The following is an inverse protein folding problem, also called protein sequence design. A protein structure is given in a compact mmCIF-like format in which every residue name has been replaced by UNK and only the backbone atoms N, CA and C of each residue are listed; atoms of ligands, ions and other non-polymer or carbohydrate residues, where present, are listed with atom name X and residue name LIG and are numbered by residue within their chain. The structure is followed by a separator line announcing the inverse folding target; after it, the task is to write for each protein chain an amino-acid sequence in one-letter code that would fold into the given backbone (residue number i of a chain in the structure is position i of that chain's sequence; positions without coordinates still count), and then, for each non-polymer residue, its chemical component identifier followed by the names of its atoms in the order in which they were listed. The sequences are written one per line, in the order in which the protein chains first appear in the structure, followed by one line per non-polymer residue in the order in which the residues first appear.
data_IF_994036913502
#
_entry.id   IF_994036913502
#
_cell.length_a   1.000
_cell.length_b   1.000
_cell.length_c   1.000
_cell.angle_alpha   90.00
_cell.angle_beta   90.00
_cell.angle_gamma   90.00
#
_symmetry.space_group_name_H-M   'P 1'
#
loop_
_entity.id
_entity.type
_entity.pdbx_description
1 polymer ?
#
# COMPACT_ATOMS: atom_id res chain seq x y z
N UNK A 1 33.86 -13.66 -28.39
CA UNK A 1 33.48 -14.48 -27.07
C UNK A 1 32.45 -13.65 -26.91
N UNK A 2 31.18 -13.44 -27.36
CA UNK A 2 30.06 -13.10 -27.34
C UNK A 2 29.26 -14.09 -25.86
N UNK A 3 28.64 -13.18 -25.06
CA UNK A 3 28.02 -14.22 -23.69
C UNK A 3 26.37 -14.01 -24.08
N UNK A 4 26.02 -14.85 -24.36
CA UNK A 4 24.61 -14.98 -24.89
C UNK A 4 24.17 -14.93 -22.98
N UNK A 5 23.59 -13.99 -22.52
CA UNK A 5 22.33 -13.67 -21.47
C UNK A 5 21.10 -14.27 -22.34
N UNK A 6 20.82 -15.11 -21.83
CA UNK A 6 19.40 -15.90 -21.85
C UNK A 6 18.68 -14.98 -21.09
N UNK A 7 17.60 -14.21 -21.71
CA UNK A 7 16.77 -13.24 -21.62
C UNK A 7 15.33 -14.55 -21.18
N UNK A 8 15.22 -15.10 -20.00
CA UNK A 8 13.89 -16.22 -19.61
C UNK A 8 12.76 -15.44 -20.18
N UNK A 9 12.25 -15.42 -21.10
CA UNK A 9 10.97 -14.65 -21.58
C UNK A 9 9.76 -15.40 -20.66
N UNK A 10 9.03 -15.06 -19.65
CA UNK A 10 8.04 -15.04 -18.91
C UNK A 10 7.04 -14.55 -19.66
N UNK A 11 6.06 -15.82 -19.48
CA UNK A 11 4.74 -15.45 -20.34
C UNK A 11 4.31 -14.09 -20.14
N UNK A 12 3.46 -13.73 -21.58
CA UNK A 12 2.63 -12.89 -21.48
C UNK A 12 1.61 -12.66 -20.61
N UNK A 13 1.09 -13.55 -19.46
CA UNK A 13 0.78 -13.23 -18.24
C UNK A 13 1.36 -12.45 -17.19
N UNK A 14 2.01 -12.03 -17.23
CA UNK A 14 2.78 -10.94 -16.49
C UNK A 14 1.95 -9.78 -16.54
N UNK A 15 1.53 -9.25 -18.02
CA UNK A 15 1.36 -7.86 -18.47
C UNK A 15 0.50 -7.30 -17.16
N UNK A 16 -0.32 -7.94 -16.69
CA UNK A 16 -1.92 -7.37 -15.98
C UNK A 16 -1.47 -8.29 -14.75
N UNK A 17 -0.22 -8.56 -14.00
CA UNK A 17 -0.13 -9.17 -12.68
C UNK A 17 -0.81 -10.50 -11.71
N UNK A 18 -1.53 -10.99 -12.99
CA UNK A 18 -2.29 -12.13 -12.73
C UNK A 18 -1.30 -13.10 -12.66
N UNK A 19 -0.96 -14.34 -11.64
CA UNK A 19 -0.10 -15.30 -11.90
C UNK A 19 -1.50 -16.43 -11.59
N UNK A 20 -1.54 -17.42 -12.65
CA UNK A 20 -2.93 -18.20 -12.06
C UNK A 20 -2.62 -19.91 -12.87
N UNK A 21 -2.96 -20.67 -11.86
CA UNK A 21 -3.13 -22.13 -11.88
C UNK A 21 -1.61 -22.54 -10.80
N UNK A 22 -1.99 -23.84 -10.35
CA UNK A 22 -1.16 -24.42 -9.29
C UNK A 22 0.59 -24.60 -9.42
N UNK A 23 0.95 -24.81 -10.61
CA UNK A 23 2.15 -24.26 -10.89
C UNK A 23 3.32 -23.41 -11.26
N UNK A 24 1.96 -22.18 -11.90
CA UNK A 24 2.56 -20.79 -12.37
C UNK A 24 2.98 -20.23 -10.61
N UNK A 25 2.01 -20.50 -9.93
CA UNK A 25 1.52 -20.26 -8.66
C UNK A 25 3.05 -20.29 -7.55
N UNK A 26 3.13 -22.08 -7.68
CA UNK A 26 4.42 -22.68 -7.09
C UNK A 26 6.08 -21.95 -7.38
N UNK A 27 5.81 -21.66 -8.91
CA UNK A 27 7.28 -20.68 -9.64
C UNK A 27 7.05 -20.00 -9.22
N UNK A 28 6.21 -18.87 -9.34
CA UNK A 28 6.46 -17.24 -8.46
C UNK A 28 6.97 -17.45 -7.08
N UNK A 29 6.12 -18.73 -6.14
CA UNK A 29 6.83 -18.55 -5.11
C UNK A 29 7.92 -19.00 -4.64
N UNK A 30 8.64 -19.79 -5.79
CA UNK A 30 10.02 -20.12 -6.06
C UNK A 30 11.33 -19.51 -6.15
N UNK A 31 10.94 -18.54 -7.08
CA UNK A 31 11.78 -17.60 -7.88
C UNK A 31 11.66 -16.59 -6.76
N UNK A 32 10.72 -16.22 -6.20
CA UNK A 32 10.83 -15.08 -4.90
C UNK A 32 10.40 -13.89 -5.67
N UNK A 33 9.13 -14.20 -7.11
CA UNK A 33 8.25 -13.06 -7.20
C UNK A 33 7.88 -12.20 -6.56
N UNK A 34 7.70 -10.99 -6.70
CA UNK A 34 6.84 -10.12 -5.83
C UNK A 34 5.05 -10.34 -5.82
N UNK A 35 5.16 -11.06 -4.88
CA UNK A 35 3.59 -11.70 -5.08
C UNK A 35 2.53 -10.45 -3.67
N UNK A 36 1.77 -9.72 -4.24
CA UNK A 36 0.82 -9.13 -3.52
C UNK A 36 -0.17 -10.14 -2.44
N UNK A 37 -0.65 -10.88 -3.02
CA UNK A 37 -2.16 -11.40 -2.62
C UNK A 37 -1.61 -12.89 -3.08
N UNK A 38 -2.76 -13.97 -2.81
CA UNK A 38 -2.63 -15.40 -3.33
C UNK A 38 -4.12 -15.87 -2.78
N UNK A 39 -5.02 -15.89 -3.62
CA UNK A 39 -6.49 -16.27 -3.54
C UNK A 39 -6.51 -17.91 -3.99
N UNK A 40 -7.21 -18.46 -2.95
CA UNK A 40 -7.01 -20.01 -2.56
C UNK A 40 -9.13 -19.90 -3.15
N UNK A 41 -9.26 -21.31 -3.77
CA UNK A 41 -10.77 -21.67 -3.74
C UNK A 41 -11.08 -22.38 -2.10
N UNK A 42 -12.11 -22.08 -1.87
CA UNK A 42 -12.56 -21.95 -0.70
C UNK A 42 -13.28 -23.60 -0.83
N UNK A 43 -12.97 -24.57 0.32
CA UNK A 43 -13.67 -25.74 0.50
C UNK A 43 -12.57 -26.69 -0.32
N UNK A 44 -11.81 -26.17 -0.99
CA UNK A 44 -11.07 -27.58 -2.03
C UNK A 44 -9.58 -27.94 -0.93
N UNK A 45 -10.03 -28.66 -0.27
CA UNK A 45 -8.94 -29.81 0.46
C UNK A 45 -7.82 -30.99 -0.41
N UNK A 46 -7.01 -29.62 -1.05
CA UNK A 46 -6.12 -30.25 -2.33
C UNK A 46 -4.52 -30.11 -1.16
N UNK A 47 -3.88 -31.17 -1.03
CA UNK A 47 -2.42 -31.19 -0.47
C UNK A 47 -1.76 -30.17 -1.62
N UNK A 48 -1.71 -29.64 -2.65
CA UNK A 48 -1.09 -28.44 -3.16
C UNK A 48 -1.36 -27.38 -2.88
N UNK A 49 -2.83 -27.06 -2.69
CA UNK A 49 -3.07 -25.84 -1.70
C UNK A 49 -2.54 -25.52 -0.85
N UNK A 50 -2.84 -26.61 -0.19
CA UNK A 50 -2.26 -26.18 1.43
C UNK A 50 -0.90 -26.23 1.52
N UNK A 51 -0.19 -26.34 0.99
CA UNK A 51 1.86 -26.19 0.44
C UNK A 51 1.76 -24.84 -0.05
N UNK A 52 1.11 -24.41 -1.30
CA UNK A 52 0.71 -23.31 -1.69
C UNK A 52 0.34 -21.90 -0.26
N UNK A 53 -0.35 -22.53 0.15
CA UNK A 53 -0.61 -21.24 1.07
C UNK A 53 0.16 -21.56 2.65
N UNK A 54 1.19 -22.71 3.06
CA UNK A 54 2.13 -22.70 3.92
C UNK A 54 3.57 -21.91 3.43
N UNK A 55 3.28 -22.35 2.29
CA UNK A 55 4.80 -21.46 1.51
C UNK A 55 4.69 -19.78 1.39
N UNK A 56 3.19 -19.52 1.27
CA UNK A 56 2.92 -18.14 1.12
C UNK A 56 3.05 -17.47 2.35
N UNK A 57 2.29 -17.78 3.53
CA UNK A 57 2.34 -17.48 4.75
C UNK A 57 3.74 -17.19 5.78
N UNK A 58 4.65 -18.21 5.08
CA UNK A 58 6.11 -18.63 5.51
C UNK A 58 6.56 -17.00 5.16
N UNK A 59 6.38 -16.69 3.51
CA UNK A 59 7.12 -15.83 3.21
C UNK A 59 6.38 -14.38 3.24
N UNK A 60 5.38 -14.62 4.24
CA UNK A 60 4.64 -13.07 4.40
C UNK A 60 3.62 -12.64 3.83
N UNK A 61 3.56 -13.55 2.58
CA UNK A 61 2.47 -13.23 1.73
C UNK A 61 0.70 -13.28 2.00
N UNK A 62 0.23 -12.45 1.81
CA UNK A 62 -1.75 -12.57 2.24
C UNK A 62 -2.41 -13.82 1.65
N UNK A 63 -2.41 -14.87 1.98
CA UNK A 63 -3.37 -15.63 1.35
C UNK A 63 -5.47 -15.43 1.82
N UNK A 64 -5.84 -15.51 0.67
CA UNK A 64 -7.39 -14.88 1.27
C UNK A 64 -8.34 -16.34 0.59
N UNK A 65 -8.90 -16.77 1.88
CA UNK A 65 -9.85 -17.71 0.83
C UNK A 65 -11.03 -17.14 0.35
N UNK A 66 -11.52 -17.45 -0.86
CA UNK A 66 -12.70 -17.07 -1.53
C UNK A 66 -13.47 -17.92 -2.44
N UNK A 67 -14.73 -17.88 -2.32
CA UNK A 67 -15.33 -18.80 -3.35
C UNK A 67 -14.73 -18.70 -4.61
N UNK A 68 -15.06 -20.13 -5.02
CA UNK A 68 -14.29 -20.15 -6.78
C UNK A 68 -14.90 -19.68 -7.88
N UNK A 69 -16.14 -18.78 -7.81
CA UNK A 69 -16.80 -17.85 -8.75
C UNK A 69 -16.19 -16.49 -8.27
N UNK A 70 -15.46 -16.10 -7.46
CA UNK A 70 -14.51 -14.87 -7.41
C UNK A 70 -13.11 -15.57 -8.22
N UNK A 71 -12.80 -16.07 -8.04
CA UNK A 71 -11.33 -16.88 -8.99
C UNK A 71 -12.01 -16.89 -10.41
N UNK A 72 -13.23 -17.65 -10.86
CA UNK A 72 -13.28 -17.44 -11.85
C UNK A 72 -13.58 -16.80 -12.73
N UNK A 73 -13.91 -15.51 -11.95
CA UNK A 73 -14.39 -13.86 -12.31
C UNK A 73 -13.17 -13.34 -12.58
N UNK A 74 -11.66 -13.39 -11.46
CA UNK A 74 -10.44 -13.05 -12.03
C UNK A 74 -9.98 -13.46 -12.71
N UNK A 75 -9.92 -14.95 -12.96
CA UNK A 75 -9.50 -15.32 -14.00
C UNK A 75 -9.31 -14.94 -15.77
N UNK A 76 -8.05 -15.36 -16.25
CA UNK A 76 -8.08 -14.97 -18.05
C UNK A 76 -8.53 -16.23 -18.70
N UNK A 77 -7.85 -17.46 -18.33
CA UNK A 77 -7.28 -18.52 -18.96
C UNK A 77 -8.64 -19.40 -18.16
N UNK A 78 -9.63 -19.19 -17.45
CA UNK A 78 -10.47 -19.81 -16.86
C UNK A 78 -9.92 -21.93 -16.56
N UNK A 79 -8.24 -21.70 -16.22
CA UNK A 79 -7.73 -22.65 -15.51
C UNK A 79 -6.82 -22.33 -14.10
N UNK A 80 -7.63 -21.58 -13.27
CA UNK A 80 -6.95 -21.17 -12.27
C UNK A 80 -6.67 -22.61 -11.04
N UNK A 81 -7.63 -23.37 -11.87
CA UNK A 81 -7.04 -24.57 -10.35
C UNK A 81 -6.93 -24.50 -9.29
N UNK A 82 -7.95 -23.54 -8.84
CA UNK A 82 -8.26 -23.30 -7.35
C UNK A 82 -7.18 -22.28 -6.68
N UNK A 83 -6.92 -21.78 -7.42
CA UNK A 83 -5.26 -20.43 -7.29
C UNK A 83 -5.29 -19.43 -7.91
N UNK A 84 -5.40 -18.55 -7.37
CA UNK A 84 -4.62 -16.87 -8.53
C UNK A 84 -3.84 -16.28 -7.32
N UNK A 85 -2.38 -15.89 -7.55
CA UNK A 85 -2.08 -14.66 -7.58
C UNK A 85 -2.19 -13.83 -7.67
N UNK A 86 -1.84 -12.55 -7.08
CA UNK A 86 -1.57 -11.01 -7.76
C UNK A 86 -0.36 -10.51 -7.57
N UNK A 87 1.08 -10.87 -8.64
CA UNK A 87 1.79 -10.38 -8.98
C UNK A 87 1.87 -8.66 -8.33
N UNK A 88 2.87 -8.01 -7.58
CA UNK A 88 3.46 -6.92 -6.98
C UNK A 88 3.78 -6.14 -8.76
N UNK A 89 4.34 -4.97 -8.93
CA UNK A 89 4.78 -4.42 -9.83
C UNK A 89 5.80 -4.04 -8.90
N UNK A 90 6.57 -3.91 -7.87
CA UNK A 90 7.62 -3.94 -7.24
C UNK A 90 7.37 -3.79 -5.82
N UNK A 91 8.31 -4.12 -5.60
CA UNK A 91 8.57 -4.66 -3.88
C UNK A 91 8.26 -3.81 -3.14
N UNK A 92 8.17 -4.31 -1.79
CA UNK A 92 7.61 -3.49 -1.24
C UNK A 92 9.54 -3.62 0.11
N UNK A 93 9.45 -2.23 0.40
CA UNK A 93 10.66 -1.91 1.51
C UNK A 93 10.36 -2.12 2.55
N UNK A 94 11.04 -1.78 3.74
CA UNK A 94 11.16 -1.85 5.20
C UNK A 94 10.54 -0.27 5.44
N UNK A 95 10.13 -0.22 6.66
CA UNK A 95 9.80 1.06 7.32
C UNK A 95 10.96 1.73 7.46
N UNK A 96 12.31 1.12 8.18
CA UNK A 96 13.64 1.28 8.30
C UNK A 96 14.03 2.01 6.94
N UNK A 97 13.87 0.74 5.66
CA UNK A 97 14.32 1.66 4.76
C UNK A 97 14.13 2.82 4.41
N UNK A 98 13.00 3.40 4.41
CA UNK A 98 12.06 4.97 4.25
C UNK A 98 12.81 6.01 4.96
N UNK A 99 12.69 5.83 6.33
CA UNK A 99 13.82 6.37 7.54
C UNK A 99 14.81 7.03 6.87
N UNK A 100 15.92 5.70 6.49
CA UNK A 100 17.34 5.75 6.66
C UNK A 100 17.27 6.79 5.03
N UNK A 101 16.36 6.43 3.88
CA UNK A 101 16.44 7.36 3.21
C UNK A 101 16.02 8.71 3.13
N UNK A 102 15.02 9.08 4.19
CA UNK A 102 15.12 10.23 4.62
C UNK A 102 16.72 11.20 5.27
N UNK A 103 17.04 10.36 6.48
CA UNK A 103 18.42 10.57 6.70
C UNK A 103 19.45 10.70 5.83
N UNK A 104 19.65 9.64 4.76
CA UNK A 104 20.47 10.22 3.72
C UNK A 104 20.34 11.38 3.13
N UNK A 105 19.63 12.02 3.34
CA UNK A 105 19.12 13.19 2.11
C UNK A 105 19.08 14.44 3.21
N UNK A 106 19.46 14.16 4.51
CA UNK A 106 19.46 15.15 5.51
C UNK A 106 18.14 15.62 6.06
N UNK A 107 16.94 15.26 5.50
CA UNK A 107 15.55 15.90 5.83
C UNK A 107 14.64 14.86 6.79
N UNK A 108 13.98 16.34 7.16
CA UNK A 108 13.17 15.47 8.20
C UNK A 108 12.20 14.67 7.69
N UNK A 109 11.86 13.59 8.11
CA UNK A 109 10.96 12.67 7.65
C UNK A 109 9.09 13.25 6.92
N UNK A 110 9.23 12.62 5.87
CA UNK A 110 7.50 13.14 5.52
C UNK A 110 6.86 11.66 4.84
N UNK A 111 6.13 10.81 5.57
CA UNK A 111 5.57 9.62 5.72
C UNK A 111 4.15 9.75 5.27
N UNK A 112 3.72 9.22 4.74
CA UNK A 112 2.20 8.95 4.45
C UNK A 112 1.51 7.81 4.60
N UNK A 113 0.70 7.45 5.42
CA UNK A 113 -0.04 6.23 6.10
C UNK A 113 -1.27 5.97 5.69
N UNK A 114 -1.53 5.27 4.70
CA UNK A 114 -2.77 4.54 4.52
C UNK A 114 -3.90 3.75 5.39
N UNK A 115 -4.87 4.11 5.83
CA UNK A 115 -5.61 3.21 6.56
C UNK A 115 -6.51 2.88 5.82
N UNK A 116 -6.84 1.42 5.74
CA UNK A 116 -7.70 1.25 4.41
C UNK A 116 -8.08 1.73 3.39
N UNK A 117 -7.49 2.07 2.85
CA UNK A 117 -7.35 2.63 1.17
C UNK A 117 -7.12 1.36 0.55
N UNK A 118 -8.54 1.00 -0.16
CA UNK A 118 -9.02 -0.28 -0.54
C UNK A 118 -8.93 0.27 -2.39
N UNK A 119 -9.39 1.38 -2.41
CA UNK A 119 -9.57 1.49 -3.77
C UNK A 119 -7.98 1.68 -4.37
N UNK A 120 -7.35 1.01 -5.75
CA UNK A 120 -6.64 1.31 -6.31
C UNK A 120 -6.51 2.91 -7.52
N UNK A 121 -7.83 3.26 -7.48
CA UNK A 121 -7.47 4.69 -7.90
C UNK A 121 -6.97 5.52 -7.19
N UNK A 122 -7.51 5.41 -5.55
CA UNK A 122 -7.00 6.27 -4.73
C UNK A 122 -5.72 5.98 -4.09
N UNK A 123 -5.10 4.93 -4.06
CA UNK A 123 -3.58 4.34 -3.73
C UNK A 123 -2.75 5.42 -5.16
N UNK A 124 -3.16 4.90 -6.39
CA UNK A 124 -2.97 5.81 -7.01
C UNK A 124 -2.49 6.78 -7.19
N UNK A 125 -3.07 7.81 -6.92
CA UNK A 125 -3.24 8.96 -6.41
C UNK A 125 -2.70 9.60 -5.42
N UNK A 126 -2.50 8.82 -4.20
CA UNK A 126 -1.92 9.04 -2.92
C UNK A 126 -0.72 8.88 -3.22
N UNK A 127 0.07 8.21 -3.86
CA UNK A 127 1.81 7.95 -4.23
C UNK A 127 1.91 8.56 -5.21
N UNK A 128 1.32 9.39 -6.79
CA UNK A 128 1.58 10.37 -7.43
C UNK A 128 1.82 11.77 -6.46
N UNK A 129 1.16 11.88 -5.67
CA UNK A 129 0.92 13.08 -5.31
C UNK A 129 1.82 13.03 -4.23
N UNK A 130 2.46 11.90 -2.76
CA UNK A 130 3.42 12.05 -2.40
C UNK A 130 4.95 11.58 -2.91
N UNK A 131 4.74 11.31 -4.33
CA UNK A 131 5.85 11.61 -5.01
C UNK A 131 6.18 13.22 -5.04
N UNK A 132 5.18 13.68 -5.75
CA UNK A 132 5.55 15.28 -6.48
C UNK A 132 5.40 15.82 -4.89
N UNK A 133 5.20 15.67 -3.60
CA UNK A 133 5.41 16.62 -2.53
C UNK A 133 6.82 16.04 -2.07
N UNK A 134 7.46 14.99 -2.48
CA UNK A 134 8.51 14.83 -2.01
C UNK A 134 8.63 13.92 -0.31
N UNK A 135 7.36 13.21 -0.75
CA UNK A 135 7.53 12.27 0.96
C UNK A 135 8.77 11.53 0.73
N UNK A 136 8.71 10.88 1.92
CA UNK A 136 10.47 9.48 2.00
C UNK A 136 9.36 8.15 1.54
N UNK A 137 8.20 7.83 1.83
CA UNK A 137 7.22 6.20 1.47
C UNK A 137 5.92 6.81 2.12
N UNK A 138 5.22 5.72 1.12
CA UNK A 138 4.03 5.25 1.38
C UNK A 138 3.88 4.20 2.52
N UNK A 139 2.87 4.17 3.43
CA UNK A 139 3.22 2.71 3.94
C UNK A 139 1.35 2.44 4.02
N UNK A 140 0.97 1.24 3.71
CA UNK A 140 -0.13 0.51 3.84
C UNK A 140 -0.53 -0.89 4.44
N UNK A 141 -1.38 -1.02 4.80
CA UNK A 141 -1.47 -2.36 5.94
C UNK A 141 -1.42 -3.45 4.82
N UNK A 142 -0.82 -4.87 5.35
CA UNK A 142 -0.85 -5.83 4.82
C UNK A 142 -2.23 -6.84 4.23
N UNK A 143 -3.44 -6.01 5.06
CA UNK A 143 -4.75 -6.14 4.68
C UNK A 143 -5.77 -4.74 4.43
N UNK A 144 -6.41 -5.27 3.90
CA UNK A 144 -7.77 -4.14 3.70
C UNK A 144 -7.25 -2.90 3.36
N UNK A 145 -6.55 -2.80 2.17
CA UNK A 145 -5.65 -2.31 1.37
C UNK A 145 -5.90 -2.43 0.26
N UNK A 146 -5.61 -1.61 -1.18
CA UNK A 146 -4.98 -1.82 -2.47
C UNK A 146 -3.54 -2.17 -2.18
N UNK A 147 -2.93 -2.94 -3.30
CA UNK A 147 -1.79 -2.95 -3.54
C UNK A 147 -0.93 -2.79 -4.27
N UNK A 148 0.19 -2.83 -4.87
CA UNK A 148 0.60 -2.19 -5.95
C UNK A 148 0.43 -2.93 -7.34
N UNK A 149 -0.59 -3.15 -7.71
CA UNK A 149 -1.29 -3.41 -8.96
C UNK A 149 -0.90 -2.76 -10.76
N UNK A 150 -1.50 -3.20 -11.52
CA UNK A 150 -0.98 -2.41 -12.71
C UNK A 150 -2.26 -1.34 -12.96
N UNK A 151 -3.38 -1.10 -12.11
CA UNK A 151 -4.44 -0.06 -11.86
C UNK A 151 -3.42 0.73 -10.92
N UNK A 152 -2.96 0.62 -10.55
CA UNK A 152 -1.86 1.24 -9.09
C UNK A 152 -0.95 2.14 -10.34
N UNK A 153 -0.44 1.35 -10.53
CA UNK A 153 0.74 1.89 -11.52
C UNK A 153 0.52 2.69 -12.92
N UNK A 154 -0.74 2.54 -13.24
CA UNK A 154 -1.25 3.61 -14.25
C UNK A 154 -2.13 4.86 -13.60
N UNK A 155 -2.54 4.30 -12.63
CA UNK A 155 -3.16 5.74 -12.03
C UNK A 155 -2.51 6.74 -11.18
N UNK A 156 -1.19 5.92 -10.77
CA UNK A 156 0.09 6.59 -10.10
C UNK A 156 0.53 7.39 -11.23
N UNK A 157 0.31 7.43 -12.47
CA UNK A 157 1.29 8.06 -13.96
C UNK A 157 2.64 7.36 -13.67
N UNK A 158 2.99 6.48 -13.54
CA UNK A 158 4.29 5.98 -13.09
C UNK A 158 5.00 5.96 -11.64
N UNK A 159 4.16 7.07 -11.13
CA UNK A 159 5.10 7.24 -9.64
C UNK A 159 5.49 6.14 -8.70
N UNK A 160 4.33 4.99 -9.00
CA UNK A 160 5.04 3.64 -8.20
C UNK A 160 6.50 3.14 -8.38
N UNK A 161 7.01 3.51 -9.70
CA UNK A 161 8.08 3.10 -9.56
C UNK A 161 9.37 4.17 -9.27
N UNK A 162 9.04 5.40 -8.09
CA UNK A 162 9.53 6.14 -7.67
C UNK A 162 9.32 6.07 -6.07
N UNK A 163 8.61 6.10 -5.75
CA UNK A 163 7.77 6.39 -4.34
C UNK A 163 7.89 4.85 -3.91
N UNK A 164 9.21 4.80 -2.84
CA UNK A 164 9.61 3.03 -1.94
C UNK A 164 7.81 3.32 -1.15
N UNK A 165 7.59 2.23 -1.09
CA UNK A 165 6.22 1.80 -0.43
C UNK A 165 6.30 0.65 0.83
N UNK A 166 5.86 0.34 1.94
CA UNK A 166 6.55 -0.02 3.20
C UNK A 166 5.16 -1.13 2.73
N UNK A 167 4.98 -2.41 3.84
CA UNK A 167 3.66 -2.77 4.12
C UNK A 167 3.73 -3.91 5.56
N UNK A 168 2.77 -2.74 6.19
CA UNK A 168 2.68 -3.35 7.82
C UNK A 168 1.77 -4.44 8.28
N UNK A 169 1.69 -5.04 9.06
CA UNK A 169 0.94 -5.77 9.81
C UNK A 169 -0.48 -5.34 10.62
N UNK A 170 0.03 -3.78 11.20
CA UNK A 170 -0.74 -3.09 12.40
C UNK A 170 -0.60 -2.05 12.48
N UNK A 171 -1.16 -1.41 11.45
CA UNK A 171 -1.13 0.63 12.03
C UNK A 171 -0.83 0.83 13.41
N UNK A 172 -1.50 0.88 14.04
CA UNK A 172 -1.28 1.38 15.61
C UNK A 172 -0.06 0.72 15.86
N UNK A 173 0.37 0.05 15.88
CA UNK A 173 1.86 -0.52 16.64
C UNK A 173 3.01 0.37 15.76
N UNK A 174 2.93 0.18 13.94
CA UNK A 174 3.64 1.39 13.53
C UNK A 174 3.85 2.41 13.82
N UNK A 175 2.65 3.00 14.62
CA UNK A 175 2.24 4.53 14.36
C UNK A 175 3.25 4.79 16.22
N UNK A 176 2.77 3.88 16.91
CA UNK A 176 3.92 3.90 18.38
C UNK A 176 5.26 4.11 18.28
N UNK A 177 5.66 3.12 16.93
CA UNK A 177 7.39 2.86 16.78
C UNK A 177 8.11 4.12 16.27
N UNK A 178 6.94 4.79 15.43
CA UNK A 178 7.20 5.91 15.03
C UNK A 178 7.32 7.78 15.53
N UNK A 179 6.08 7.20 16.70
CA UNK A 179 6.66 8.41 17.47
C UNK A 179 7.82 8.08 18.56
N UNK A 180 8.21 6.75 19.39
CA UNK A 180 9.40 6.84 19.82
C UNK A 180 10.35 7.21 18.71
N UNK A 181 10.75 7.16 17.95
CA UNK A 181 11.84 7.45 16.94
C UNK A 181 11.69 9.19 16.62
N UNK A 182 10.93 10.29 17.70
CA UNK A 182 10.74 11.48 17.65
C UNK A 182 9.30 11.79 15.85
N UNK A 183 8.81 10.88 15.26
CA UNK A 183 8.18 11.33 14.75
C UNK A 183 6.39 11.48 14.85
N UNK A 184 6.13 12.79 14.52
CA UNK A 184 4.84 13.30 15.17
C UNK A 184 3.80 12.81 13.96
N UNK A 185 2.52 12.20 14.24
CA UNK A 185 1.71 11.11 14.05
C UNK A 185 0.36 12.60 13.77
N UNK A 186 -0.19 12.61 12.54
CA UNK A 186 -0.85 13.66 12.15
C UNK A 186 -2.10 12.46 11.80
N UNK A 187 -3.29 12.52 12.30
CA UNK A 187 -4.37 11.87 11.34
C UNK A 187 -5.38 12.94 11.01
N UNK A 188 -6.13 12.20 9.97
CA UNK A 188 -7.12 12.96 8.96
C UNK A 188 -8.32 12.83 9.51
N UNK A 189 -9.26 13.89 10.21
CA UNK A 189 -10.50 13.37 11.07
C UNK A 189 -11.29 14.70 10.39
N UNK A 190 -12.37 14.63 10.24
CA UNK A 190 -13.43 15.71 9.99
C UNK A 190 -14.14 16.08 11.25
N UNK A 191 -13.55 15.34 12.45
CA UNK A 191 -14.01 16.48 13.73
C UNK A 191 -12.35 16.69 14.54
N UNK A 192 -11.91 16.46 13.39
CA UNK A 192 -10.28 17.20 13.92
C UNK A 192 -10.31 18.13 15.35
N UNK A 193 -9.47 18.26 16.30
CA UNK A 193 -9.33 19.40 16.96
C UNK A 193 -8.39 20.19 16.51
N UNK A 194 -7.47 19.76 15.08
CA UNK A 194 -6.71 20.96 15.43
C UNK A 194 -6.99 21.38 13.60
N UNK A 195 -7.24 22.48 13.19
CA UNK A 195 -7.38 22.81 11.80
C UNK A 195 -5.77 22.40 11.18
N UNK A 196 -6.04 22.10 9.62
CA UNK A 196 -4.43 22.04 9.04
C UNK A 196 -3.78 23.16 8.81
N UNK A 197 -4.20 24.26 8.43
CA UNK A 197 -3.84 25.49 8.93
C UNK A 197 -3.06 26.23 9.96
N UNK A 198 -3.36 25.06 11.34
CA UNK A 198 -2.22 25.30 12.83
C UNK A 198 -2.03 24.09 13.07
N UNK A 199 -1.82 23.31 12.62
CA UNK A 199 -0.93 21.90 12.48
C UNK A 199 0.47 22.27 12.36
N UNK A 200 1.30 21.86 13.06
CA UNK A 200 2.58 22.19 12.78
C UNK A 200 3.71 21.19 12.36
N UNK A 201 3.88 21.13 10.62
CA UNK A 201 3.96 20.42 9.99
C UNK A 201 5.59 19.76 9.22
N UNK A 202 6.29 21.36 9.89
CA UNK A 202 7.67 21.50 9.48
C UNK A 202 8.69 20.33 9.98
N UNK A 203 8.76 20.01 11.12
CA UNK A 203 9.25 18.51 11.74
C UNK A 203 8.97 17.45 10.93
N UNK A 204 9.51 15.99 11.72
CA UNK A 204 9.34 14.40 11.42
C UNK A 204 7.98 14.62 11.53
N UNK A 205 7.26 14.28 10.35
CA UNK A 205 5.88 13.74 10.39
C UNK A 205 4.96 12.31 9.40
N UNK A 206 4.25 11.88 10.23
CA UNK A 206 3.62 10.83 9.78
C UNK A 206 2.25 11.44 9.29
N UNK A 207 1.48 11.28 8.35
CA UNK A 207 0.10 11.93 7.85
C UNK A 207 -0.51 10.56 7.50
N UNK A 208 -1.26 10.57 8.40
CA UNK A 208 -2.77 9.29 8.33
C UNK A 208 -3.89 9.62 7.84
N UNK A 209 -4.16 8.76 6.73
CA UNK A 209 -5.18 8.83 5.73
C UNK A 209 -5.92 8.04 5.50
N UNK A 210 -7.42 7.92 6.39
CA UNK A 210 -8.53 6.92 6.26
C UNK A 210 -8.96 6.70 5.19
N UNK A 211 -10.00 6.01 5.00
CA UNK A 211 -11.29 5.53 3.91
C UNK A 211 -11.75 6.54 3.88
N UNK A 212 -12.55 6.38 2.65
CA UNK A 212 -13.45 7.33 2.02
C UNK A 212 -14.66 7.30 2.95
N UNK A 213 -15.08 6.15 3.21
CA UNK A 213 -16.26 6.23 4.09
C UNK A 213 -16.51 6.03 5.58
N UNK A 214 -15.98 5.51 6.47
CA UNK A 214 -15.43 5.15 7.76
C UNK A 214 -14.02 5.87 7.91
N UNK A 215 -13.18 6.98 7.58
CA UNK A 215 -12.34 7.40 7.86
C UNK A 215 -11.02 6.51 8.27
N UNK A 216 -10.34 6.71 9.56
CA UNK A 216 -9.37 6.08 10.31
C UNK A 216 -10.40 5.18 11.30
N UNK A 217 -9.58 4.18 11.06
CA UNK A 217 -9.94 2.86 12.28
C UNK A 217 -9.86 3.46 13.34
N UNK A 218 -10.52 3.35 14.63
CA UNK A 218 -10.43 4.10 15.89
C UNK A 218 -9.40 3.81 17.00
N UNK A 219 -8.54 2.75 16.51
CA UNK A 219 -7.01 2.34 17.43
C UNK A 219 -6.42 3.43 16.72
N UNK A 220 -6.38 3.47 15.13
CA UNK A 220 -5.48 3.82 14.75
C UNK A 220 -5.97 5.88 14.86
N UNK A 221 -6.90 5.99 14.79
CA UNK A 221 -6.94 7.30 15.34
C UNK A 221 -6.54 7.62 16.66
N UNK A 222 -6.92 6.62 17.46
CA UNK A 222 -6.32 7.17 19.34
C UNK A 222 -4.84 6.64 18.96
N UNK A 223 -4.35 6.13 18.24
CA UNK A 223 -2.26 6.18 17.99
C UNK A 223 -1.87 7.40 17.61
N UNK A 224 -2.70 8.55 16.79
CA UNK A 224 -2.11 9.68 16.00
C UNK A 224 -1.93 11.10 17.26
N UNK A 225 -1.15 11.77 17.30
CA UNK A 225 -0.80 12.49 18.38
C UNK A 225 -1.61 13.70 18.22
N UNK A 226 -1.77 13.93 16.89
CA UNK A 226 -2.73 15.30 16.37
C UNK A 226 -4.22 14.86 15.33
N UNK A 227 -5.00 14.99 15.62
CA UNK A 227 -6.25 15.00 14.59
C UNK A 227 -6.51 16.21 13.58
N UNK A 228 -6.41 16.64 12.43
CA UNK A 228 -6.43 17.16 11.58
C UNK A 228 -7.54 17.69 11.07
N UNK A 229 -8.12 18.10 10.88
CA UNK A 229 -8.77 18.38 10.03
C UNK A 229 -9.17 19.36 8.72
N UNK A 230 -9.69 19.00 8.07
CA UNK A 230 -9.43 20.00 6.76
C UNK A 230 -10.84 20.84 6.86
N UNK A 231 -11.02 22.75 6.75
CA UNK A 231 -11.89 23.55 6.66
C UNK A 231 -13.05 23.24 5.39
N UNK A 232 -14.33 22.52 5.69
CA UNK A 232 -15.16 22.50 4.91
C UNK A 232 -16.15 24.13 4.86
N UNK A 233 -16.03 24.20 3.73
CA UNK A 233 -17.52 24.84 3.86
C UNK A 233 -18.73 25.14 2.89
N UNK A 234 -18.69 23.74 2.42
CA UNK A 234 -19.95 23.67 1.67
C UNK A 234 -20.75 22.45 2.66
N UNK A 235 -21.91 21.66 1.67
CA UNK A 235 -22.74 20.82 2.21
C UNK A 235 -22.07 19.68 2.41
N UNK A 236 -21.12 19.11 2.32
CA UNK A 236 -20.48 17.85 2.08
C UNK A 236 -19.40 18.27 3.01
N UNK A 237 -19.60 17.17 4.31
CA UNK A 237 -18.43 16.83 5.10
C UNK A 237 -17.85 16.33 5.22
N UNK A 238 -16.86 15.46 3.90
CA UNK A 238 -16.01 14.78 3.32
C UNK A 238 -15.25 15.22 2.14
N UNK A 239 -13.99 15.41 1.58
CA UNK A 239 -13.30 14.90 0.48
C UNK A 239 -12.98 13.64 0.02
N UNK A 240 -12.74 13.34 -1.07
CA UNK A 240 -12.16 12.18 -1.75
C UNK A 240 -10.75 11.91 -0.77
N UNK A 241 -10.37 10.56 -0.53
CA UNK A 241 -9.33 10.15 0.72
C UNK A 241 -7.67 10.68 -0.54
N UNK A 242 -7.67 10.72 -1.41
CA UNK A 242 -6.52 10.75 -2.24
C UNK A 242 -6.75 12.57 -2.56
N UNK A 243 -7.80 13.12 -2.14
CA UNK A 243 -7.77 14.88 -2.41
C UNK A 243 -7.33 15.95 -0.93
N UNK A 244 -7.77 14.70 0.13
CA UNK A 244 -7.15 15.29 1.32
C UNK A 244 -5.77 14.79 1.62
N UNK A 245 -5.73 13.54 1.21
CA UNK A 245 -4.05 13.49 1.21
C UNK A 245 -3.41 14.45 0.26
N UNK A 246 -3.16 15.27 -0.91
CA UNK A 246 -2.96 15.90 -1.22
C UNK A 246 -3.42 17.65 -1.08
N UNK A 247 -4.44 17.72 -0.11
CA UNK A 247 -4.18 19.25 0.20
C UNK A 247 -3.08 19.12 1.79
N UNK A 248 -3.16 17.74 2.40
CA UNK A 248 -2.08 17.75 3.12
C UNK A 248 -0.60 18.03 3.21
N UNK A 249 -0.27 17.18 2.34
CA UNK A 249 0.71 16.85 1.86
C UNK A 249 1.36 17.97 1.46
N UNK A 250 0.78 18.99 0.67
CA UNK A 250 1.23 20.16 0.23
C UNK A 250 1.20 21.34 0.96
N UNK A 251 0.43 21.10 1.80
CA UNK A 251 0.41 22.22 3.01
C UNK A 251 1.73 21.93 4.04
N UNK A 252 2.15 20.58 3.81
CA UNK A 252 3.52 20.19 4.62
C UNK A 252 4.89 20.94 3.53
N UNK A 253 4.10 20.55 2.40
CA UNK A 253 5.64 21.49 1.37
C UNK A 253 5.79 22.43 1.92
N UNK A 254 4.71 23.23 1.80
CA UNK A 254 4.34 25.16 2.08
C UNK A 254 5.20 25.55 3.28
N UNK A 255 5.64 24.31 4.00
CA UNK A 255 5.91 24.49 5.64
C UNK A 255 7.20 24.23 5.91
N UNK A 256 7.82 23.57 4.76
CA UNK A 256 8.80 23.17 4.58
C UNK A 256 10.01 23.99 3.74
N UNK A 257 9.49 25.05 3.30
CA UNK A 257 9.91 25.65 2.46
C UNK A 257 10.24 25.41 0.95
#
# INVERSE_FOLDING_TARGET
MRENETKKNLPDAEADGIIEGRNAVIEALRSGAAIDKIYLAKGETDKTLGHIASKARAAGIVVVEADRRKLDNMSRTHSHQGVIALAALREYVSVESLLEAAAAKGEAPLLVVCDEISDPHNLGAILRTAECAGAHGVIIPKRRSAGLTSIVAKTSAGAVSYMPVARVANIPSLLKDLKKQGIWVFGTAADGNTTLYNADLKGPAAIVIGSEGSGMGRLVSESCDVLVSIPMKGKISSLNASAAAAILLYEAVRQRG
#
